data_IF_707203131069
#
_entry.id   IF_707203131069
#
_cell.length_a   1.000
_cell.length_b   1.000
_cell.length_c   1.000
_cell.angle_alpha   90.00
_cell.angle_beta   90.00
_cell.angle_gamma   90.00
#
_symmetry.space_group_name_H-M   'P 1'
#
loop_
_entity.id
_entity.type
_entity.pdbx_description
1 polymer ?
#
# COMPACT_ATOMS: atom_id res chain seq x y z
N UNK A 1 9.43 -30.08 11.47
CA UNK A 1 9.49 -28.58 11.19
C UNK A 1 9.70 -28.17 9.35
N UNK A 2 8.87 -27.87 8.98
CA UNK A 2 8.45 -27.70 7.69
C UNK A 2 8.73 -26.01 7.71
N UNK A 3 10.09 -25.29 6.94
CA UNK A 3 10.18 -24.04 6.94
C UNK A 3 9.20 -23.78 5.43
N UNK A 4 8.01 -23.04 5.61
CA UNK A 4 7.71 -22.21 4.01
C UNK A 4 8.11 -21.25 3.89
N UNK A 5 8.82 -20.86 3.16
CA UNK A 5 9.38 -19.88 2.20
C UNK A 5 7.93 -18.86 2.09
N UNK A 6 7.65 -18.08 2.18
CA UNK A 6 6.61 -16.79 1.81
C UNK A 6 7.38 -16.34 0.94
N UNK A 7 6.14 -16.16 -0.61
CA UNK A 7 7.29 -15.02 -1.76
C UNK A 7 6.60 -13.66 -1.27
N UNK A 8 7.10 -12.92 -1.65
CA UNK A 8 6.81 -10.90 -1.30
C UNK A 8 5.58 -10.87 -2.80
N UNK A 9 4.73 -10.41 -2.65
CA UNK A 9 3.67 -10.05 -2.67
C UNK A 9 4.33 -9.03 -4.04
N UNK A 10 3.27 -8.93 -5.76
CA UNK A 10 4.14 -7.92 -6.12
C UNK A 10 3.08 -6.58 -6.09
N UNK A 11 3.35 -5.29 -6.46
CA UNK A 11 2.75 -4.25 -6.68
C UNK A 11 2.92 -4.10 -8.19
N UNK A 12 2.03 -3.85 -9.08
CA UNK A 12 2.46 -3.36 -10.75
C UNK A 12 3.04 -1.88 -10.61
N UNK A 13 2.37 -0.93 -9.95
CA UNK A 13 2.57 0.62 -10.11
C UNK A 13 1.58 1.49 -8.92
N UNK A 14 1.90 2.66 -8.73
CA UNK A 14 1.26 3.27 -7.94
C UNK A 14 0.76 4.40 -8.67
N UNK A 15 -0.95 4.43 -8.88
CA UNK A 15 -1.40 4.94 -9.47
C UNK A 15 -1.65 6.50 -8.90
N UNK A 16 -1.32 7.68 -9.15
CA UNK A 16 -1.53 9.34 -8.79
C UNK A 16 -2.20 9.95 -9.48
N UNK A 17 -3.47 10.65 -8.62
CA UNK A 17 -4.34 11.89 -9.24
C UNK A 17 -4.22 12.33 -8.91
N UNK A 18 -4.17 13.85 -9.50
CA UNK A 18 -4.34 14.97 -8.23
C UNK A 18 -6.35 14.95 -8.55
N UNK A 19 -6.81 15.68 -7.57
CA UNK A 19 -7.99 15.99 -7.35
C UNK A 19 -8.61 17.42 -7.15
N UNK A 20 -8.03 17.92 -5.93
CA UNK A 20 -7.82 19.46 -5.51
C UNK A 20 -6.88 19.86 -5.95
N UNK A 21 -6.00 21.10 -5.21
CA UNK A 21 -5.13 22.43 -5.42
C UNK A 21 -3.77 21.25 -4.79
N UNK A 22 -4.12 21.09 -3.86
CA UNK A 22 -2.86 19.66 -2.95
C UNK A 22 -3.59 18.17 -2.65
N UNK A 23 -4.57 18.12 -2.84
CA UNK A 23 -5.18 16.28 -2.84
C UNK A 23 -4.94 15.90 -4.15
N UNK A 24 -4.94 14.55 -3.96
CA UNK A 24 -4.43 13.11 -4.38
C UNK A 24 -4.74 12.16 -4.11
N UNK A 25 -5.53 11.35 -4.79
CA UNK A 25 -5.81 10.25 -4.72
C UNK A 25 -4.64 9.25 -5.04
N UNK A 26 -4.14 8.24 -4.73
CA UNK A 26 -2.92 6.92 -4.43
C UNK A 26 -3.88 5.79 -4.95
N UNK A 27 -3.67 4.91 -5.74
CA UNK A 27 -3.72 3.80 -5.47
C UNK A 27 -3.10 2.82 -6.30
N UNK A 28 -2.35 1.91 -5.46
CA UNK A 28 -1.67 0.70 -5.41
C UNK A 28 -2.18 -0.74 -6.92
N UNK A 29 -1.69 -0.45 -8.12
CA UNK A 29 -2.71 -0.59 -9.17
C UNK A 29 -1.79 -2.33 -9.48
N UNK A 30 -2.28 -3.34 -9.41
CA UNK A 30 -1.94 -4.66 -9.57
C UNK A 30 -1.16 -4.93 -8.63
N UNK A 31 -1.53 -5.06 -7.49
CA UNK A 31 -1.01 -5.38 -6.25
C UNK A 31 -2.16 -7.09 -5.95
N UNK A 32 -1.38 -8.16 -5.51
CA UNK A 32 -1.42 -9.24 -5.09
C UNK A 32 -0.60 -10.55 -4.50
N UNK A 33 -0.93 -10.95 -3.92
CA UNK A 33 -0.30 -12.11 -3.39
C UNK A 33 0.25 -13.52 -4.44
N UNK A 34 1.48 -13.51 -4.16
CA UNK A 34 2.27 -14.74 -5.19
C UNK A 34 2.31 -15.80 -4.21
N UNK A 35 1.68 -16.19 -3.49
CA UNK A 35 1.56 -16.90 -2.46
C UNK A 35 0.16 -18.33 -2.87
N UNK A 36 0.45 -19.25 -2.40
CA UNK A 36 -0.83 -19.93 -2.98
C UNK A 36 -1.42 -20.16 -1.69
N UNK A 37 -2.95 -19.92 -2.04
CA UNK A 37 -3.86 -19.11 -0.81
C UNK A 37 -3.47 -17.88 -0.65
N UNK A 38 -2.73 -17.26 -0.84
CA UNK A 38 -2.28 -15.57 -0.55
C UNK A 38 -3.49 -14.77 -0.75
N UNK A 39 -3.46 -13.86 0.16
CA UNK A 39 -4.23 -12.46 -0.11
C UNK A 39 -3.70 -11.60 0.61
N UNK A 40 -3.57 -10.27 0.44
CA UNK A 40 -3.28 -9.25 0.66
C UNK A 40 -4.19 -8.48 2.15
N UNK A 41 -3.75 -8.18 2.96
CA UNK A 41 -3.98 -7.79 4.82
C UNK A 41 -3.90 -7.24 4.96
N UNK A 42 -2.99 -6.07 4.37
CA UNK A 42 -3.09 -4.43 4.60
C UNK A 42 -2.42 -3.87 3.76
N UNK A 43 -2.47 -2.73 2.89
CA UNK A 43 -1.68 -1.68 2.55
C UNK A 43 -1.45 -0.97 3.92
N UNK A 44 0.13 -0.16 3.51
CA UNK A 44 0.59 1.11 3.80
C UNK A 44 0.89 2.13 3.28
N UNK A 45 0.54 3.31 3.51
CA UNK A 45 1.20 4.60 2.91
C UNK A 45 1.93 5.62 3.30
N UNK A 46 3.17 6.11 2.40
CA UNK A 46 4.19 6.59 2.86
C UNK A 46 4.12 7.67 2.11
N UNK A 47 4.24 9.56 2.35
CA UNK A 47 3.58 10.12 1.20
C UNK A 47 5.04 11.03 1.33
N UNK A 48 6.02 11.05 2.84
CA UNK A 48 7.47 11.37 2.68
C UNK A 48 8.10 10.61 2.91
N UNK A 49 8.44 9.32 1.81
CA UNK A 49 9.72 8.25 2.00
C UNK A 49 10.71 9.08 1.58
N UNK A 50 11.34 8.90 2.70
CA UNK A 50 12.82 9.22 2.66
C UNK A 50 13.58 8.06 2.52
N UNK A 51 14.03 7.76 1.64
CA UNK A 51 14.64 6.73 0.63
C UNK A 51 15.37 5.99 1.73
N UNK A 52 15.02 4.71 1.76
CA UNK A 52 15.30 3.78 3.09
C UNK A 52 14.55 3.42 4.04
N UNK A 53 13.88 4.85 4.49
CA UNK A 53 12.88 4.89 5.78
C UNK A 53 11.65 4.68 5.54
N UNK A 54 10.76 3.13 5.44
CA UNK A 54 9.38 3.38 5.22
C UNK A 54 8.69 4.06 6.58
N UNK A 55 8.36 5.18 7.07
CA UNK A 55 7.69 5.42 7.93
C UNK A 55 6.07 5.58 7.48
N UNK A 56 5.10 4.62 7.55
CA UNK A 56 3.88 4.56 7.46
C UNK A 56 2.95 5.83 8.30
N UNK A 57 2.09 6.44 7.30
CA UNK A 57 1.34 7.85 7.55
C UNK A 57 0.59 7.35 8.42
N UNK A 58 -0.06 8.06 9.97
CA UNK A 58 -0.89 7.76 10.69
C UNK A 58 -2.20 7.43 10.35
N UNK A 59 -3.06 7.89 9.39
CA UNK A 59 -4.21 7.47 8.77
C UNK A 59 -3.95 6.10 8.03
N UNK A 60 -2.65 5.83 7.65
CA UNK A 60 -2.82 4.73 6.80
C UNK A 60 -1.93 3.53 7.38
N UNK A 61 -1.50 3.63 8.54
CA UNK A 61 -0.89 2.61 8.79
C UNK A 61 -1.21 1.12 9.31
N UNK A 62 -2.88 1.13 9.05
CA UNK A 62 -3.66 -0.04 8.81
C UNK A 62 -4.67 -0.01 8.14
N UNK A 63 -4.38 0.38 6.65
CA UNK A 63 -5.42 0.50 5.46
C UNK A 63 -5.51 -1.14 4.81
N UNK A 64 -6.54 -1.36 5.72
CA UNK A 64 -7.59 -2.89 5.41
C UNK A 64 -8.84 -2.59 5.73
N UNK A 65 -10.12 -3.04 5.92
CA UNK A 65 -10.89 -3.72 5.95
C UNK A 65 -11.32 -5.18 6.28
N UNK A 66 -12.48 -4.80 6.73
CA UNK A 66 -12.68 -6.81 7.08
C UNK A 66 -13.44 -6.99 6.38
N UNK A 67 -13.37 -8.21 5.52
CA UNK A 67 -14.24 -8.84 4.20
C UNK A 67 -14.96 -10.29 5.41
N UNK A 68 -15.92 -11.08 4.58
CA UNK A 68 -16.35 -12.01 4.89
C UNK A 68 -16.81 -12.71 4.00
N UNK A 69 -15.77 -14.17 3.62
CA UNK A 69 -15.77 -15.04 2.40
C UNK A 69 -16.08 -16.47 3.24
N UNK A 70 -16.50 -17.23 2.28
CA UNK A 70 -17.15 -18.50 2.51
C UNK A 70 -15.86 -19.65 2.20
N UNK A 71 -14.73 -18.99 2.33
CA UNK A 71 -13.52 -20.10 2.04
C UNK A 71 -12.27 -20.03 3.46
N UNK A 72 -11.89 -18.78 3.64
CA UNK A 72 -11.99 -17.78 4.30
C UNK A 72 -12.59 -17.45 5.68
N UNK A 73 -13.67 -17.32 5.78
CA UNK A 73 -14.65 -16.76 7.06
C UNK A 73 -14.15 -15.38 7.22
N UNK A 74 -14.20 -15.20 8.47
CA UNK A 74 -13.96 -13.36 8.63
C UNK A 74 -12.27 -13.19 8.76
N UNK A 75 -12.30 -12.15 7.83
CA UNK A 75 -10.92 -11.91 7.59
C UNK A 75 -10.48 -10.23 6.75
N UNK A 76 -9.30 -9.83 7.07
CA UNK A 76 -9.06 -8.28 6.42
C UNK A 76 -8.47 -8.62 5.14
N UNK A 77 -8.94 -7.39 4.80
CA UNK A 77 -8.18 -7.16 3.16
C UNK A 77 -7.67 -5.86 2.87
N UNK A 78 -6.33 -6.05 2.24
CA UNK A 78 -5.82 -4.74 2.00
C UNK A 78 -6.86 -3.62 1.33
N UNK A 79 -6.76 -2.58 1.86
CA UNK A 79 -7.22 -1.07 0.99
C UNK A 79 -6.24 -0.32 0.35
N UNK A 80 -6.46 -1.14 -0.84
CA UNK A 80 -5.21 -0.36 -1.63
C UNK A 80 -5.16 1.21 -2.25
N UNK A 81 -6.21 1.71 -1.70
CA UNK A 81 -6.81 3.20 -2.48
C UNK A 81 -6.22 4.17 -0.99
N UNK A 82 -5.87 5.36 -0.84
CA UNK A 82 -5.48 6.54 -0.08
C UNK A 82 -6.14 7.82 -0.88
N UNK A 83 -5.98 8.85 0.43
CA UNK A 83 -6.57 10.47 -0.34
C UNK A 83 -5.28 11.36 0.50
N UNK A 84 -4.27 11.80 -0.10
CA UNK A 84 -3.73 12.84 1.07
C UNK A 84 -3.94 14.19 0.65
N UNK A 85 -3.43 15.39 1.16
CA UNK A 85 -3.81 16.35 1.01
C UNK A 85 -2.20 17.21 1.68
N UNK A 86 -1.37 17.46 0.31
CA UNK A 86 -0.07 17.88 0.96
C UNK A 86 0.05 19.41 1.62
N UNK A 87 0.73 19.98 2.82
CA UNK A 87 0.74 20.78 2.91
C UNK A 87 1.50 21.86 2.11
N UNK A 88 2.62 21.65 1.47
CA UNK A 88 3.64 22.15 0.37
C UNK A 88 3.96 21.71 -0.72
N UNK A 89 4.04 23.08 -1.55
CA UNK A 89 4.19 21.80 -3.50
C UNK A 89 5.76 21.99 -3.13
N UNK A 90 6.43 20.68 -3.68
CA UNK A 90 7.45 20.50 -4.14
C UNK A 90 7.92 18.98 -4.71
N UNK A 91 8.77 18.84 -4.83
CA UNK A 91 9.13 16.86 -5.15
C UNK A 91 9.29 16.27 -3.70
N UNK A 92 8.27 15.17 -3.53
CA UNK A 92 7.94 14.39 -2.67
C UNK A 92 7.73 12.79 -3.15
N UNK A 93 8.45 11.77 -1.97
CA UNK A 93 8.41 10.16 -2.67
C UNK A 93 6.92 9.69 -2.37
N UNK A 94 6.23 9.29 -2.58
CA UNK A 94 5.72 8.51 -1.85
C UNK A 94 5.57 7.27 -2.21
N UNK A 95 5.47 6.32 -1.00
CA UNK A 95 5.97 4.77 -1.00
C UNK A 95 4.39 4.07 -0.45
N UNK A 96 4.40 2.62 -1.22
CA UNK A 96 2.83 1.95 -0.75
C UNK A 96 3.85 0.62 0.10
N UNK A 97 3.45 0.00 0.90
CA UNK A 97 4.04 -1.31 1.37
C UNK A 97 2.52 -2.07 1.44
N UNK A 98 2.10 -3.61 0.97
CA UNK A 98 1.52 -4.44 1.12
C UNK A 98 1.93 -5.38 1.58
N UNK A 99 1.33 -5.99 2.94
CA UNK A 99 1.64 -7.71 3.25
C UNK A 99 -0.19 -8.45 3.39
N UNK A 100 0.66 -9.88 2.61
CA UNK A 100 -0.37 -11.03 2.80
C UNK A 100 -0.65 -11.54 4.00
N UNK A 101 -1.00 -12.05 4.08
CA UNK A 101 -1.18 -13.23 4.88
C UNK A 101 -0.70 -14.48 5.47
N UNK A 102 0.35 -14.36 4.99
CA UNK A 102 1.83 -15.85 4.77
C UNK A 102 3.09 -14.71 5.19
N UNK A 103 2.81 -13.54 5.40
CA UNK A 103 4.53 -12.94 6.00
C UNK A 103 4.73 -12.21 5.06
N UNK A 104 4.61 -12.27 3.72
CA UNK A 104 5.12 -11.65 2.51
C UNK A 104 4.60 -10.01 2.51
N UNK A 105 6.30 -9.50 2.23
CA UNK A 105 5.92 -7.96 2.06
C UNK A 105 6.42 -7.51 0.75
N UNK A 106 6.07 -6.31 0.11
CA UNK A 106 6.82 -5.48 -0.62
C UNK A 106 6.51 -4.40 -0.44
N UNK A 107 7.25 -3.21 -0.87
CA UNK A 107 7.23 -2.14 -0.80
C UNK A 107 7.63 -1.02 -2.16
N UNK A 108 7.31 -0.72 -3.22
CA UNK A 108 7.54 -0.07 -4.04
C UNK A 108 7.42 1.99 -4.06
N UNK A 109 7.60 2.63 -4.57
CA UNK A 109 7.88 4.14 -4.67
C UNK A 109 7.69 4.82 -5.75
N UNK A 110 7.22 6.07 -5.90
CA UNK A 110 7.29 6.52 -6.58
C UNK A 110 7.37 8.36 -6.78
N UNK A 111 8.24 9.26 -7.40
CA UNK A 111 8.09 10.19 -7.14
C UNK A 111 7.04 11.48 -7.76
N UNK A 112 6.50 12.39 -6.99
CA UNK A 112 5.45 13.16 -7.45
C UNK A 112 5.67 14.22 -7.07
N UNK A 113 5.63 15.39 -8.18
CA UNK A 113 5.50 17.07 -8.09
C UNK A 113 4.66 17.14 -7.85
N UNK A 114 4.50 17.87 -6.49
CA UNK A 114 3.22 18.37 -5.59
C UNK A 114 3.32 19.94 -6.79
N UNK A 115 2.06 19.97 -7.08
CA UNK A 115 1.76 21.76 -7.45
C UNK A 115 0.71 21.57 -7.37
N UNK A 116 0.77 23.42 -6.62
CA UNK A 116 -0.38 24.04 -6.63
C UNK A 116 -1.51 24.45 -7.97
#
# INVERSE_FOLDING_TARGET
FLLRFSKAPVIGEIKIKKVGEHEYEFEAVDAFSTNEDGWLVNCQWDFDYQEGHFAADNEYILSREKAKDKKNGEHFTAVLKAKHTFVQSGEVTVACKVQDNLAGESIIHRKLVVKA
#
